data_IF_252821810510
#
_entry.id   IF_252821810510
#
_cell.length_a   1.000
_cell.length_b   1.000
_cell.length_c   1.000
_cell.angle_alpha   90.00
_cell.angle_beta   90.00
_cell.angle_gamma   90.00
#
_symmetry.space_group_name_H-M   'P 1'
#
loop_
_entity.id
_entity.type
_entity.pdbx_description
1 polymer ?
#
# COMPACT_ATOMS: atom_id res chain seq x y z
N UNK A 1 13.73 -17.15 34.32
CA UNK A 1 12.97 -16.18 34.05
C UNK A 1 13.38 -15.47 32.97
N UNK A 2 12.32 -15.40 31.62
CA UNK A 2 12.73 -15.05 30.46
C UNK A 2 12.69 -13.28 30.61
N UNK A 3 13.11 -12.73 31.00
CA UNK A 3 13.45 -10.92 30.60
C UNK A 3 13.35 -10.69 29.43
N UNK A 4 11.38 -10.60 29.98
CA UNK A 4 10.38 -9.86 29.10
C UNK A 4 10.46 -8.90 28.32
N UNK A 5 11.38 -8.20 26.90
CA UNK A 5 12.14 -7.35 26.65
C UNK A 5 10.59 -6.30 26.10
N UNK A 6 10.52 -5.09 26.34
CA UNK A 6 9.85 -3.86 25.26
C UNK A 6 9.75 -4.00 24.39
N UNK A 7 9.19 -4.51 23.24
CA UNK A 7 9.09 -4.49 21.97
C UNK A 7 8.09 -4.39 20.77
N UNK A 8 7.36 -4.38 19.53
CA UNK A 8 6.88 -4.57 19.00
C UNK A 8 6.89 -5.10 18.12
N UNK A 9 5.57 -6.25 17.51
CA UNK A 9 5.17 -6.96 16.71
C UNK A 9 4.22 -6.68 15.49
N UNK A 10 4.90 -6.90 14.30
CA UNK A 10 4.00 -6.67 13.37
C UNK A 10 3.79 -7.92 12.63
N UNK A 11 2.66 -8.10 12.52
CA UNK A 11 2.01 -9.50 12.24
C UNK A 11 2.91 -10.90 12.79
N UNK A 12 2.60 -10.86 14.00
CA UNK A 12 3.41 -11.63 15.22
C UNK A 12 5.06 -11.44 14.99
N UNK A 13 5.59 -10.52 14.28
CA UNK A 13 7.04 -10.87 13.50
C UNK A 13 7.50 -9.41 14.72
N UNK A 14 9.09 -9.34 15.22
CA UNK A 14 9.12 -8.18 15.27
C UNK A 14 10.96 -8.42 15.05
N UNK A 15 11.30 -9.25 13.73
CA UNK A 15 12.96 -9.67 13.35
C UNK A 15 13.14 -8.41 12.36
N UNK A 16 12.06 -7.40 11.21
CA UNK A 16 12.14 -6.13 11.02
C UNK A 16 11.65 -5.01 11.52
N UNK A 17 11.83 -4.97 12.98
CA UNK A 17 11.35 -3.57 13.44
C UNK A 17 12.67 -3.11 14.05
N UNK A 18 12.88 -1.80 13.56
CA UNK A 18 14.09 -1.21 14.17
C UNK A 18 13.48 -0.25 15.16
N UNK A 19 13.98 0.43 15.85
CA UNK A 19 14.19 1.42 16.89
C UNK A 19 14.96 2.81 16.79
N UNK A 20 14.37 4.07 15.92
CA UNK A 20 15.03 5.25 16.14
C UNK A 20 15.52 5.70 17.01
N UNK A 21 14.54 5.54 17.97
CA UNK A 21 14.37 6.46 19.63
C UNK A 21 13.81 5.64 20.23
N UNK A 22 14.36 5.95 21.69
CA UNK A 22 13.53 5.15 23.10
C UNK A 22 11.91 5.08 22.63
N UNK A 23 11.46 5.75 22.40
CA UNK A 23 9.93 6.19 22.10
C UNK A 23 9.71 6.55 20.42
N UNK A 24 10.32 5.52 19.93
CA UNK A 24 9.92 5.39 18.20
C UNK A 24 9.96 4.14 17.48
N UNK A 25 9.73 3.32 16.69
CA UNK A 25 9.74 2.30 15.75
C UNK A 25 9.37 2.32 14.55
N UNK A 26 9.80 1.69 13.81
CA UNK A 26 9.64 1.44 12.18
C UNK A 26 9.79 0.76 11.38
N UNK A 27 9.20 -0.15 10.52
CA UNK A 27 9.71 -1.06 9.98
C UNK A 27 9.28 -0.95 8.23
N UNK A 28 9.69 -1.21 7.55
CA UNK A 28 9.75 -1.31 6.41
C UNK A 28 8.98 -3.11 5.65
N UNK A 29 7.39 -2.49 4.74
CA UNK A 29 6.88 -3.53 4.40
C UNK A 29 6.36 -3.92 3.24
N UNK A 30 6.05 -4.54 2.60
CA UNK A 30 6.26 -5.11 1.55
C UNK A 30 4.69 -5.18 0.72
N UNK A 31 3.86 -4.26 -0.32
CA UNK A 31 2.80 -4.13 -0.49
C UNK A 31 2.30 -5.03 -1.46
N UNK A 32 1.64 -5.98 -1.23
CA UNK A 32 0.97 -7.00 -2.65
C UNK A 32 0.01 -5.68 -3.32
N UNK A 33 -0.66 -5.67 -4.61
CA UNK A 33 -1.57 -5.24 -5.07
C UNK A 33 -3.06 -5.37 -4.12
N UNK A 34 -4.02 -4.90 -4.39
CA UNK A 34 -5.08 -5.05 -3.61
C UNK A 34 -5.19 -4.46 -2.08
N UNK A 35 -6.12 -5.24 -0.61
CA UNK A 35 -5.70 -4.84 0.75
C UNK A 35 -4.76 -5.81 1.46
N UNK A 36 -4.07 -4.94 1.97
CA UNK A 36 -3.08 -5.46 3.08
C UNK A 36 -3.65 -4.86 4.19
N UNK A 37 -3.12 -6.03 5.37
CA UNK A 37 -3.48 -5.84 6.40
C UNK A 37 -2.58 -6.72 7.34
N UNK A 38 -2.23 -5.06 8.30
CA UNK A 38 -1.13 -5.35 9.10
C UNK A 38 -1.40 -5.36 10.65
N UNK A 39 -1.13 -6.19 11.55
CA UNK A 39 -1.92 -6.53 13.06
C UNK A 39 -0.65 -6.15 13.98
N UNK A 40 -0.90 -4.95 14.28
CA UNK A 40 0.34 -3.94 15.32
C UNK A 40 0.37 -5.12 16.67
N UNK A 41 0.99 -5.76 17.41
CA UNK A 41 0.97 -5.61 18.98
C UNK A 41 2.28 -4.80 19.77
N UNK A 42 1.91 -4.50 20.95
CA UNK A 42 3.01 -3.75 21.44
C UNK A 42 3.33 -4.60 23.31
N UNK A 43 4.24 -4.73 23.19
CA UNK A 43 4.81 -5.67 24.57
C UNK A 43 5.40 -4.81 25.64
N UNK A 44 4.68 -4.95 26.71
CA UNK A 44 5.69 -4.04 27.89
C UNK A 44 5.78 -5.49 28.81
N UNK A 45 7.18 -5.51 29.49
CA UNK A 45 7.44 -6.77 30.49
C UNK A 45 6.33 -7.54 31.06
N UNK A 46 5.55 -6.26 31.55
CA UNK A 46 3.56 -6.66 32.41
C UNK A 46 2.27 -6.87 31.63
N UNK A 47 2.32 -6.34 30.38
CA UNK A 47 0.94 -6.44 29.96
C UNK A 47 1.30 -6.10 27.97
N UNK A 48 0.35 -7.01 27.28
CA UNK A 48 0.52 -6.80 26.37
C UNK A 48 -0.56 -5.45 25.85
N UNK A 49 -0.75 -5.16 24.59
CA UNK A 49 -1.41 -4.13 24.11
C UNK A 49 -2.81 -4.63 23.46
N UNK A 50 -3.88 -3.94 23.19
CA UNK A 50 -4.52 -5.15 22.15
C UNK A 50 -4.11 -4.37 20.79
N UNK A 51 -4.57 -5.38 20.01
CA UNK A 51 -4.23 -5.02 18.54
C UNK A 51 -4.30 -4.20 17.98
N UNK A 52 -3.61 -3.14 17.06
CA UNK A 52 -3.59 -2.10 15.92
C UNK A 52 -4.25 -2.56 14.98
N UNK A 53 -5.37 -2.85 13.90
CA UNK A 53 -4.99 -2.87 12.71
C UNK A 53 -4.80 -2.05 11.71
N UNK A 54 -3.97 -2.42 10.47
CA UNK A 54 -3.47 -1.52 9.73
C UNK A 54 -3.89 -1.93 8.36
N UNK A 55 -5.34 -1.81 7.07
CA UNK A 55 -5.29 -2.10 5.96
C UNK A 55 -4.68 -1.07 5.33
N UNK A 56 -4.32 -1.11 4.53
CA UNK A 56 -3.42 -0.04 3.48
C UNK A 56 -3.67 -1.03 2.50
N UNK A 57 -4.65 -0.78 0.94
CA UNK A 57 -4.92 -0.34 -0.30
C UNK A 57 -4.01 -0.20 -0.87
N UNK A 58 -3.02 -0.93 -1.81
CA UNK A 58 -2.19 -0.72 -2.90
C UNK A 58 -3.12 -1.05 -3.99
N UNK A 59 -3.44 -0.04 -5.19
CA UNK A 59 -4.18 0.33 -6.19
C UNK A 59 -3.25 -0.65 -7.33
N UNK A 60 -3.63 -0.98 -8.66
CA UNK A 60 -3.08 -1.89 -9.58
C UNK A 60 -2.98 -0.57 -10.64
N UNK A 61 -1.77 -0.20 -10.95
CA UNK A 61 -1.78 0.93 -12.33
C UNK A 61 -2.31 0.33 -13.09
N UNK A 62 -3.44 1.64 -13.63
CA UNK A 62 -4.16 1.63 -14.36
C UNK A 62 -5.84 0.69 -13.73
N UNK A 63 -6.09 0.81 -12.41
CA UNK A 63 -7.33 0.52 -12.13
C UNK A 63 -7.95 2.10 -11.70
N UNK A 64 -8.11 2.70 -12.22
CA UNK A 64 -8.19 4.32 -12.12
C UNK A 64 -9.98 4.31 -10.92
N UNK A 65 -10.90 3.25 -11.53
CA UNK A 65 -12.29 3.17 -10.33
C UNK A 65 -12.19 2.76 -9.16
N UNK A 66 -11.02 1.73 -8.58
CA UNK A 66 -10.95 1.04 -8.09
C UNK A 66 -11.76 -0.27 -7.55
N UNK A 67 -12.65 -0.53 -8.58
CA UNK A 67 -12.94 -1.97 -8.96
C UNK A 67 -12.20 -3.12 -8.88
N UNK A 68 -10.86 -3.34 -8.72
CA UNK A 68 -10.28 -4.36 -8.40
C UNK A 68 -9.81 -4.94 -9.79
N UNK A 69 -10.28 -4.33 -11.05
CA UNK A 69 -9.77 -4.72 -12.25
C UNK A 69 -9.43 -3.75 -13.30
N UNK A 70 -8.81 -4.13 -14.15
CA UNK A 70 -8.01 -3.31 -15.46
C UNK A 70 -9.52 -3.43 -16.53
N UNK A 71 -10.43 -1.92 -16.54
CA UNK A 71 -10.56 -2.99 -17.80
C UNK A 71 -11.28 -1.20 -18.76
N UNK A 72 -12.44 -1.21 -19.79
CA UNK A 72 -13.01 -0.41 -20.61
C UNK A 72 -13.41 1.02 -19.58
N UNK A 73 -13.75 0.61 -18.29
CA UNK A 73 -14.54 1.74 -17.04
C UNK A 73 -13.03 2.37 -16.80
N UNK A 74 -11.67 1.90 -16.77
CA UNK A 74 -10.84 2.86 -16.15
C UNK A 74 -9.99 3.25 -17.38
N UNK A 75 -9.99 2.93 -18.50
CA UNK A 75 -9.96 3.70 -19.86
C UNK A 75 -10.72 4.58 -19.94
N UNK A 76 -12.24 4.83 -19.78
CA UNK A 76 -13.03 5.53 -20.23
C UNK A 76 -12.49 6.87 -19.14
N UNK A 77 -12.20 6.72 -18.06
CA UNK A 77 -11.69 7.42 -16.62
C UNK A 77 -10.55 8.34 -17.32
N UNK A 78 -9.70 7.45 -17.87
CA UNK A 78 -7.69 7.78 -18.09
C UNK A 78 -8.25 9.28 -19.00
N UNK A 79 -9.14 8.52 -20.54
CA UNK A 79 -9.21 9.80 -21.43
C UNK A 79 -10.14 10.67 -21.21
N UNK A 80 -10.65 10.88 -19.96
CA UNK A 80 -11.48 12.19 -19.23
C UNK A 80 -10.35 12.79 -18.78
N UNK A 81 -9.30 12.50 -18.42
CA UNK A 81 -7.88 12.85 -17.88
C UNK A 81 -6.98 13.41 -19.06
N UNK A 82 -6.93 12.76 -19.79
CA UNK A 82 -5.94 13.53 -21.05
C UNK A 82 -5.36 14.70 -21.12
N UNK A 83 -4.22 14.55 -20.65
CA UNK A 83 -3.55 16.00 -21.29
C UNK A 83 -3.37 17.08 -19.62
N UNK A 84 -4.06 16.31 -18.30
CA UNK A 84 -4.55 17.19 -17.42
C UNK A 84 -3.23 16.62 -16.68
N UNK A 85 -2.83 16.69 -14.95
CA UNK A 85 -2.06 16.35 -14.03
C UNK A 85 -2.43 15.60 -13.12
N UNK A 86 -3.96 14.96 -13.41
CA UNK A 86 -4.42 14.18 -12.47
C UNK A 86 -3.64 13.23 -12.15
N UNK A 87 -3.16 13.02 -10.86
CA UNK A 87 -2.24 11.74 -10.12
C UNK A 87 -3.37 10.51 -10.25
N UNK A 88 -4.77 10.43 -10.86
CA UNK A 88 -5.16 9.31 -10.88
C UNK A 88 -5.12 8.94 -12.07
N UNK A 89 -4.64 9.23 -12.99
CA UNK A 89 -4.08 9.16 -14.56
C UNK A 89 -2.57 9.23 -15.38
N UNK A 90 -1.96 9.75 -14.08
CA UNK A 90 -0.51 10.25 -14.70
C UNK A 90 0.49 9.59 -13.80
N UNK A 91 -0.23 8.09 -14.25
CA UNK A 91 0.84 7.15 -13.86
C UNK A 91 2.41 6.58 -13.72
N UNK A 92 3.32 7.49 -14.24
CA UNK A 92 4.45 7.67 -14.37
C UNK A 92 5.28 8.93 -14.04
N UNK A 93 3.91 9.78 -13.30
CA UNK A 93 4.53 10.35 -12.22
C UNK A 93 5.42 11.61 -13.11
N UNK A 94 5.14 11.83 -14.44
CA UNK A 94 5.65 13.30 -15.16
C UNK A 94 5.22 14.55 -15.15
N UNK A 95 3.83 14.31 -14.86
CA UNK A 95 3.53 15.61 -14.53
C UNK A 95 1.91 15.85 -15.89
N UNK A 96 1.87 15.23 -16.72
CA UNK A 96 0.91 15.09 -17.88
C UNK A 96 0.63 13.61 -18.37
N UNK A 97 -0.86 13.14 -18.26
CA UNK A 97 -2.21 11.96 -18.38
C UNK A 97 -1.57 12.26 -20.31
N UNK A 98 -0.58 10.89 -20.97
CA UNK A 98 -0.46 10.79 -22.42
C UNK A 98 -0.28 9.47 -22.66
N UNK A 99 0.46 9.40 -23.68
CA UNK A 99 0.43 8.15 -24.57
C UNK A 99 1.23 7.08 -23.78
N UNK A 100 1.76 7.80 -22.85
CA UNK A 100 2.99 6.67 -21.83
C UNK A 100 2.01 5.94 -20.16
N UNK A 101 1.33 6.22 -20.29
CA UNK A 101 0.12 6.32 -19.32
C UNK A 101 -0.89 5.11 -19.44
N UNK A 102 -1.49 5.55 -20.69
CA UNK A 102 -2.16 4.91 -21.24
C UNK A 102 -1.43 3.64 -21.98
N UNK A 103 -0.19 3.32 -22.35
CA UNK A 103 0.64 2.01 -22.61
C UNK A 103 0.74 1.53 -21.24
N UNK A 104 1.20 1.68 -20.02
CA UNK A 104 0.77 1.17 -18.77
C UNK A 104 -0.15 0.83 -18.33
N UNK A 105 -1.64 1.38 -18.57
CA UNK A 105 -2.96 1.06 -18.51
C UNK A 105 -3.00 -0.68 -19.44
N UNK A 106 -2.54 -0.51 -20.74
CA UNK A 106 -2.96 -1.51 -21.81
C UNK A 106 -1.86 -2.77 -21.12
N UNK A 107 -0.88 -2.27 -20.82
CA UNK A 107 -0.02 -3.47 -20.33
C UNK A 107 -0.57 -4.20 -19.27
N UNK A 108 -1.91 -3.83 -18.46
CA UNK A 108 -2.40 -4.74 -17.59
C UNK A 108 -3.83 -4.77 -17.77
N UNK A 109 -3.91 -4.70 -18.63
CA UNK A 109 -5.86 -4.90 -19.34
C UNK A 109 -6.24 -6.54 -19.09
N UNK A 110 -7.35 -6.14 -18.18
CA UNK A 110 -8.17 -7.69 -17.62
C UNK A 110 -7.20 -8.21 -16.91
N UNK A 111 -5.78 -7.63 -15.43
CA UNK A 111 -5.63 -7.79 -14.39
C UNK A 111 -6.93 -7.33 -13.26
N UNK A 112 -6.65 -8.31 -12.50
CA UNK A 112 -7.27 -7.91 -11.19
C UNK A 112 -6.51 -8.59 -10.16
N UNK A 113 -7.07 -7.77 -9.02
CA UNK A 113 -6.40 -8.06 -7.55
C UNK A 113 -6.44 -9.03 -6.44
#
# INVERSE_FOLDING_TARGET
METRIDRIEVNNDDSEVEYPSETSWQIDVSLSYGENTYVIEGFDASVDTNDATFNIYRRLIGDVNQDDTVDDYDLSLLISMWGDNDPEGDFNEDGEVDDYDFSMLVARWLTSV
#
